data_IF_454899538749
#
_entry.id   IF_454899538749
#
_cell.length_a   1.000
_cell.length_b   1.000
_cell.length_c   1.000
_cell.angle_alpha   90.00
_cell.angle_beta   90.00
_cell.angle_gamma   90.00
#
_symmetry.space_group_name_H-M   'P 1'
#
loop_
_entity.id
_entity.type
_entity.pdbx_description
1 polymer ?
#
# COMPACT_ATOMS: atom_id res chain seq x y z
N UNK A 1 -11.91 -12.55 4.50
CA UNK A 1 -11.46 -11.63 5.41
C UNK A 1 -12.86 -11.12 5.99
N UNK A 2 -12.73 -10.79 6.93
CA UNK A 2 -13.97 -10.17 8.05
C UNK A 2 -14.22 -8.70 8.25
N UNK A 3 -14.55 -7.73 7.69
CA UNK A 3 -13.97 -6.34 8.12
C UNK A 3 -15.41 -5.75 8.57
N UNK A 4 -15.63 -4.76 9.52
CA UNK A 4 -16.29 -3.99 9.93
C UNK A 4 -15.47 -2.39 9.28
N UNK A 5 -16.11 -1.75 8.60
CA UNK A 5 -16.05 -0.50 9.16
C UNK A 5 -17.36 0.43 8.73
N UNK A 6 -16.95 2.01 9.21
CA UNK A 6 -18.15 2.60 9.22
C UNK A 6 -18.03 4.33 9.16
N UNK A 7 -18.46 4.53 8.04
CA UNK A 7 -18.14 5.79 6.89
C UNK A 7 -19.47 6.43 7.30
N UNK A 8 -19.34 7.59 7.54
CA UNK A 8 -20.34 9.00 7.88
C UNK A 8 -20.29 9.89 6.31
N UNK A 9 -21.26 10.36 5.56
CA UNK A 9 -21.51 11.00 4.69
C UNK A 9 -21.68 12.49 4.86
N UNK A 10 -20.39 13.19 4.42
CA UNK A 10 -20.57 14.63 4.64
C UNK A 10 -20.21 15.23 3.37
N UNK A 11 -20.72 16.76 3.20
CA UNK A 11 -20.40 17.47 2.02
C UNK A 11 -19.02 18.74 2.26
N UNK A 12 -18.53 18.55 3.33
CA UNK A 12 -17.35 19.67 3.45
C UNK A 12 -16.44 19.09 4.30
N UNK A 13 -15.79 19.79 4.02
CA UNK A 13 -14.62 19.95 5.18
C UNK A 13 -15.00 20.35 6.77
N UNK A 14 -15.56 21.27 6.40
CA UNK A 14 -16.30 21.88 8.11
C UNK A 14 -17.39 20.55 8.79
N UNK A 15 -17.74 19.80 7.82
CA UNK A 15 -18.77 18.89 8.54
C UNK A 15 -17.89 17.79 9.04
N UNK A 16 -16.69 17.11 8.12
CA UNK A 16 -15.80 16.25 8.18
C UNK A 16 -14.95 16.33 9.72
N UNK A 17 -14.36 17.84 9.59
CA UNK A 17 -14.16 18.59 10.74
C UNK A 17 -14.35 18.08 11.88
N UNK A 18 -15.65 18.25 12.54
CA UNK A 18 -16.86 18.30 13.51
C UNK A 18 -17.29 16.93 13.93
N UNK A 19 -16.66 15.80 13.32
CA UNK A 19 -16.87 14.44 13.31
C UNK A 19 -15.87 14.10 14.65
N UNK A 20 -15.97 13.09 15.05
CA UNK A 20 -15.33 12.49 16.71
C UNK A 20 -14.00 12.00 15.65
N UNK A 21 -13.40 11.35 16.34
CA UNK A 21 -11.97 10.95 15.93
C UNK A 21 -12.32 9.89 15.82
N UNK A 22 -13.62 8.92 16.52
CA UNK A 22 -13.83 7.63 16.07
C UNK A 22 -14.43 6.86 14.74
N UNK A 23 -14.94 7.97 14.12
CA UNK A 23 -15.72 8.14 12.50
C UNK A 23 -14.77 8.36 11.36
N UNK A 24 -15.22 7.68 10.58
CA UNK A 24 -13.73 7.98 8.79
C UNK A 24 -15.05 8.90 7.99
N UNK A 25 -15.25 10.11 7.85
CA UNK A 25 -15.91 11.37 6.73
C UNK A 25 -15.38 10.24 5.08
N UNK A 26 -16.58 10.32 4.49
CA UNK A 26 -16.84 10.21 3.04
C UNK A 26 -17.57 11.55 2.49
N UNK A 27 -17.03 12.09 2.07
CA UNK A 27 -16.93 12.68 0.73
C UNK A 27 -17.77 12.73 -0.31
N UNK A 28 -19.13 13.08 -0.61
CA UNK A 28 -20.07 13.08 -1.48
C UNK A 28 -19.71 14.17 -3.20
N UNK A 29 -19.32 13.33 -3.75
CA UNK A 29 -19.11 14.26 -5.61
C UNK A 29 -20.37 14.92 -5.81
N UNK A 30 -20.61 15.49 -5.60
CA UNK A 30 -22.26 16.10 -6.62
C UNK A 30 -23.16 15.42 -5.62
N UNK A 31 -23.07 15.26 -4.58
CA UNK A 31 -24.47 14.32 -3.76
C UNK A 31 -24.61 12.83 -4.24
N UNK A 32 -23.55 12.03 -4.83
CA UNK A 32 -23.23 11.21 -5.27
C UNK A 32 -21.91 10.15 -5.03
N UNK A 33 -22.17 8.66 -4.59
CA UNK A 33 -20.91 7.64 -4.17
C UNK A 33 -21.01 6.90 -5.36
N UNK A 34 -19.70 6.83 -5.28
CA UNK A 34 -19.05 5.09 -6.45
C UNK A 34 -19.04 4.07 -5.54
N UNK A 35 -19.80 3.84 -5.31
CA UNK A 35 -20.09 2.28 -4.48
C UNK A 35 -19.40 1.41 -5.01
N UNK A 36 -19.15 0.73 -6.48
CA UNK A 36 -18.02 -0.07 -7.27
C UNK A 36 -16.73 0.20 -6.41
N UNK A 37 -16.08 2.07 -6.29
CA UNK A 37 -15.25 2.27 -6.41
C UNK A 37 -14.62 2.30 -4.44
N UNK A 38 -15.94 2.79 -4.04
CA UNK A 38 -15.75 2.55 -2.53
C UNK A 38 -15.28 1.28 -2.02
N UNK A 39 -16.70 -0.21 -2.25
CA UNK A 39 -16.36 -1.14 -2.20
C UNK A 39 -14.76 -1.63 -2.42
N UNK A 40 -14.11 -1.20 -3.49
CA UNK A 40 -12.74 -1.59 -3.66
C UNK A 40 -11.73 -1.23 -2.71
N UNK A 41 -11.94 0.27 -2.43
CA UNK A 41 -11.19 0.47 -1.39
C UNK A 41 -11.10 0.22 0.08
N UNK A 42 -12.10 -0.01 0.67
CA UNK A 42 -12.25 -1.07 1.57
C UNK A 42 -12.06 -2.33 1.56
N UNK A 43 -12.68 -3.39 0.39
CA UNK A 43 -11.97 -4.46 0.05
C UNK A 43 -9.81 -4.39 0.31
N UNK A 44 -9.50 -3.45 -0.50
CA UNK A 44 -8.30 -3.51 -0.46
C UNK A 44 -7.63 -3.11 0.98
N UNK A 45 -8.25 -2.56 1.60
CA UNK A 45 -7.55 -1.64 3.47
C UNK A 45 -7.91 -3.33 4.05
N UNK A 46 -8.85 -4.27 4.08
CA UNK A 46 -9.10 -5.09 4.89
C UNK A 46 -8.10 -6.42 4.37
N UNK A 47 -7.51 -6.85 2.92
CA UNK A 47 -6.21 -7.61 3.20
C UNK A 47 -5.75 -7.66 3.73
N UNK A 48 -5.14 -8.25 3.92
CA UNK A 48 -3.53 -8.73 4.45
C UNK A 48 -2.24 -8.43 3.39
N UNK A 49 -1.53 -7.59 4.68
CA UNK A 49 -0.48 -7.26 3.88
C UNK A 49 0.40 -7.99 3.15
N UNK A 50 0.78 -9.70 3.27
CA UNK A 50 1.21 -10.45 2.58
C UNK A 50 0.14 -12.01 2.91
N UNK A 51 -0.21 -12.14 1.55
CA UNK A 51 -0.77 -13.47 1.04
C UNK A 51 -0.70 -14.42 1.83
N UNK A 52 -1.91 -14.98 2.64
CA UNK A 52 -2.16 -16.01 3.59
C UNK A 52 -2.95 -17.42 3.11
N UNK A 53 -1.46 -17.85 2.52
CA UNK A 53 -1.61 -19.29 2.23
C UNK A 53 -1.44 -20.54 3.31
N UNK A 54 -2.31 -21.26 3.24
CA UNK A 54 -2.15 -22.90 4.88
C UNK A 54 -0.41 -23.29 4.38
N UNK A 55 -0.15 -23.56 3.21
CA UNK A 55 1.07 -23.64 2.65
C UNK A 55 2.22 -22.48 2.19
N UNK A 56 2.91 -21.84 2.70
CA UNK A 56 3.80 -21.08 2.15
C UNK A 56 4.96 -21.51 1.39
N UNK A 57 5.03 -21.86 0.15
CA UNK A 57 5.66 -22.12 -0.97
C UNK A 57 6.59 -20.91 -0.82
N UNK A 58 7.36 -19.97 -0.26
CA UNK A 58 8.24 -19.46 0.00
C UNK A 58 9.58 -19.59 -1.14
N UNK A 59 9.92 -19.16 -1.91
CA UNK A 59 10.61 -19.51 -3.11
C UNK A 59 12.17 -19.39 -1.58
N UNK A 60 12.94 -20.24 -1.88
CA UNK A 60 13.73 -20.01 -1.38
C UNK A 60 15.18 -19.59 -2.03
N UNK A 61 15.54 -18.10 -1.40
CA UNK A 61 16.57 -17.55 -1.81
C UNK A 61 17.34 -18.38 -2.00
N UNK A 62 18.55 -18.52 -3.09
CA UNK A 62 19.56 -19.51 -3.00
C UNK A 62 20.56 -18.81 -3.02
N UNK A 63 20.71 -18.94 -1.49
CA UNK A 63 21.85 -18.14 -0.61
C UNK A 63 23.70 -18.89 -1.18
N UNK A 64 23.75 -19.41 -2.35
CA UNK A 64 25.16 -19.66 -3.12
C UNK A 64 25.03 -18.26 -3.52
N UNK A 65 26.51 -17.54 -3.16
CA UNK A 65 27.08 -16.72 -3.64
C UNK A 65 27.13 -16.46 -5.41
N UNK A 66 26.16 -16.46 -5.90
CA UNK A 66 26.62 -15.91 -7.13
C UNK A 66 27.99 -15.17 -7.77
N UNK A 67 28.49 -16.06 -8.38
CA UNK A 67 30.18 -15.76 -8.33
C UNK A 67 30.33 -14.30 -9.47
N UNK A 68 30.35 -13.42 -9.03
CA UNK A 68 30.68 -12.14 -9.10
C UNK A 68 31.72 -12.42 -10.54
N UNK A 69 31.36 -12.50 -11.72
CA UNK A 69 32.31 -12.46 -12.81
C UNK A 69 33.09 -10.97 -12.73
N UNK A 70 33.87 -11.19 -12.83
CA UNK A 70 35.08 -9.86 -13.05
C UNK A 70 35.60 -8.75 -13.71
N UNK A 71 34.36 -8.31 -13.86
CA UNK A 71 33.94 -7.33 -15.33
C UNK A 71 34.51 -6.18 -14.90
N UNK A 72 34.84 -5.50 -15.39
CA UNK A 72 35.56 -4.35 -15.34
C UNK A 72 34.41 -3.22 -14.36
N UNK A 73 34.89 -2.22 -13.27
CA UNK A 73 33.63 -1.56 -12.40
C UNK A 73 32.97 -0.97 -13.37
N UNK A 74 31.62 -0.51 -13.90
CA UNK A 74 31.01 0.75 -14.99
C UNK A 74 31.36 1.46 -14.63
N UNK A 75 31.55 2.19 -13.24
CA UNK A 75 31.87 3.35 -12.57
C UNK A 75 33.30 3.68 -11.74
N UNK A 76 33.79 2.50 -12.75
CA UNK A 76 35.73 2.75 -12.41
C UNK A 76 35.92 4.54 -12.12
N UNK A 77 34.99 5.20 -13.16
CA UNK A 77 35.21 6.66 -13.31
C UNK A 77 34.71 7.55 -11.89
N UNK A 78 34.00 6.97 -11.15
CA UNK A 78 33.48 7.58 -9.61
C UNK A 78 34.40 7.48 -8.74
N UNK A 79 35.87 6.32 -8.83
CA UNK A 79 36.60 6.77 -7.72
C UNK A 79 37.52 8.12 -7.80
N UNK A 80 37.89 8.67 -9.02
CA UNK A 80 37.87 10.48 -9.46
C UNK A 80 37.68 10.89 -8.74
N UNK A 81 36.55 11.04 -8.10
CA UNK A 81 35.89 11.58 -7.70
C UNK A 81 35.51 12.03 -5.93
N UNK A 82 36.96 11.50 -5.42
CA UNK A 82 37.01 11.49 -3.90
C UNK A 82 37.88 12.62 -3.61
N UNK A 83 37.35 14.00 -3.87
CA UNK A 83 38.31 14.84 -3.84
C UNK A 83 37.02 15.45 -2.38
#
# INVERSE_FOLDING_TARGET
VDSDFQLVVVQGLDEAAALGDEFDPLMADDAEINLPDLLEDELLLSLPVVARHQECHAWKYDDEPIAAESRENPFRILQKLKH
#
